data_IF_470767395627
#
_entry.id   IF_470767395627
#
_cell.length_a   1.000
_cell.length_b   1.000
_cell.length_c   1.000
_cell.angle_alpha   90.00
_cell.angle_beta   90.00
_cell.angle_gamma   90.00
#
_symmetry.space_group_name_H-M   'P 1'
#
loop_
_entity.id
_entity.type
_entity.pdbx_description
1 polymer ?
#
# COMPACT_ATOMS: atom_id res chain seq x y z
N UNK A 1 -22.75 -21.03 -18.38
CA UNK A 1 -23.42 -20.90 -16.71
C UNK A 1 -22.32 -21.10 -15.50
N UNK A 2 -21.57 -20.51 -14.62
CA UNK A 2 -21.24 -20.77 -13.30
C UNK A 2 -21.88 -20.33 -12.38
N UNK A 3 -22.64 -21.38 -11.66
CA UNK A 3 -23.33 -21.35 -10.89
C UNK A 3 -23.30 -20.68 -9.28
N UNK A 4 -24.20 -19.14 -9.28
CA UNK A 4 -24.14 -18.34 -7.79
C UNK A 4 -23.52 -19.39 -7.05
N UNK A 5 -22.73 -19.30 -6.17
CA UNK A 5 -22.60 -19.88 -4.89
C UNK A 5 -23.69 -19.54 -4.05
N UNK A 6 -24.77 -21.14 -3.41
CA UNK A 6 -25.62 -20.64 -2.80
C UNK A 6 -25.14 -20.24 -1.52
N UNK A 7 -24.88 -18.88 -1.20
CA UNK A 7 -24.78 -18.72 0.57
C UNK A 7 -26.02 -18.26 0.96
N UNK A 8 -25.98 -18.41 2.22
CA UNK A 8 -27.44 -18.29 3.16
C UNK A 8 -27.90 -16.89 3.09
N UNK A 9 -27.07 -15.72 2.31
CA UNK A 9 -27.38 -14.79 2.37
C UNK A 9 -27.93 -14.22 0.73
N UNK A 10 -27.58 -15.37 -0.46
CA UNK A 10 -27.98 -14.67 -1.47
C UNK A 10 -28.90 -14.38 -2.47
N UNK A 11 -30.00 -14.23 -1.62
CA UNK A 11 -31.46 -13.43 -1.92
C UNK A 11 -31.40 -11.92 -1.69
N UNK A 12 -30.13 -11.47 -0.49
CA UNK A 12 -30.36 -10.00 -0.07
C UNK A 12 -29.98 -9.09 -1.53
N UNK A 13 -30.55 -7.98 -1.35
CA UNK A 13 -30.10 -7.10 -3.00
C UNK A 13 -29.42 -6.02 -2.15
N UNK A 14 -28.62 -5.60 -2.92
CA UNK A 14 -27.30 -4.49 -3.09
C UNK A 14 -27.71 -3.55 -2.07
N UNK A 15 -28.77 -3.08 -1.76
CA UNK A 15 -28.94 -1.92 -0.91
C UNK A 15 -29.42 -2.48 1.01
N UNK A 16 -30.29 -3.58 0.40
CA UNK A 16 -30.24 -4.14 1.68
C UNK A 16 -29.16 -4.97 2.39
N UNK A 17 -28.35 -5.22 1.56
CA UNK A 17 -26.49 -6.07 2.09
C UNK A 17 -26.04 -4.44 2.92
N UNK A 18 -26.30 -3.25 2.03
CA UNK A 18 -25.57 -1.89 2.57
C UNK A 18 -26.05 -2.00 4.15
N UNK A 19 -27.80 -1.75 4.29
CA UNK A 19 -28.25 -1.40 5.74
C UNK A 19 -27.99 -2.73 6.69
N UNK A 20 -27.77 -4.16 6.27
CA UNK A 20 -27.07 -5.25 7.37
C UNK A 20 -25.61 -5.04 7.31
N UNK A 21 -25.30 -4.72 6.56
CA UNK A 21 -23.32 -4.47 7.14
C UNK A 21 -23.06 -3.52 8.13
N UNK A 22 -24.15 -2.37 8.15
CA UNK A 22 -23.75 -1.67 9.13
C UNK A 22 -24.55 -1.90 10.98
N UNK A 23 -25.22 -3.39 10.22
CA UNK A 23 -25.51 -4.07 11.96
C UNK A 23 -24.69 -5.28 12.31
N UNK A 24 -24.03 -5.93 11.36
CA UNK A 24 -23.66 -7.10 11.30
C UNK A 24 -22.36 -6.95 10.30
N UNK A 25 -21.46 -7.18 10.42
CA UNK A 25 -19.92 -7.34 9.54
C UNK A 25 -20.07 -8.90 8.80
N UNK A 26 -20.81 -9.33 9.46
CA UNK A 26 -20.59 -11.41 8.73
C UNK A 26 -21.50 -10.91 7.28
N UNK A 27 -22.27 -10.10 7.28
CA UNK A 27 -22.83 -9.79 5.78
C UNK A 27 -21.83 -9.21 4.53
N UNK A 28 -20.66 -8.88 5.13
CA UNK A 28 -19.58 -8.29 4.19
C UNK A 28 -19.17 -9.11 3.71
N UNK A 29 -19.02 -11.12 4.29
CA UNK A 29 -18.50 -12.03 3.63
C UNK A 29 -19.61 -12.56 2.66
N UNK A 30 -21.09 -12.25 1.97
CA UNK A 30 -21.84 -11.87 1.24
C UNK A 30 -20.88 -11.53 0.26
N UNK A 31 -20.97 -10.02 0.08
CA UNK A 31 -20.28 -8.99 -0.86
C UNK A 31 -19.01 -9.27 -1.49
N UNK A 32 -17.66 -9.99 -0.74
CA UNK A 32 -16.43 -10.64 -1.01
C UNK A 32 -16.91 -11.88 -1.74
N UNK A 33 -17.78 -12.75 -2.01
CA UNK A 33 -18.40 -13.85 -2.16
C UNK A 33 -18.26 -13.57 -3.51
N UNK A 34 -19.97 -12.44 -3.52
CA UNK A 34 -20.34 -12.56 -4.88
C UNK A 34 -19.17 -11.23 -6.03
N UNK A 35 -18.12 -10.91 -5.61
CA UNK A 35 -17.89 -9.88 -6.56
C UNK A 35 -15.91 -10.11 -6.45
N UNK A 36 -15.78 -11.18 -5.48
CA UNK A 36 -13.97 -11.17 -5.91
C UNK A 36 -13.89 -11.76 -7.46
N UNK A 37 -14.35 -13.20 -7.99
CA UNK A 37 -14.12 -13.54 -8.96
C UNK A 37 -13.99 -12.64 -10.19
N UNK A 38 -14.88 -12.06 -10.16
CA UNK A 38 -14.79 -10.53 -11.43
C UNK A 38 -14.21 -9.54 -11.51
N UNK A 39 -14.06 -8.84 -10.13
CA UNK A 39 -13.14 -8.14 -9.80
C UNK A 39 -11.47 -8.74 -10.48
N UNK A 40 -11.34 -9.54 -9.51
CA UNK A 40 -9.94 -10.33 -9.53
C UNK A 40 -9.63 -10.47 -11.50
N UNK A 41 -10.73 -10.94 -12.17
CA UNK A 41 -10.73 -10.79 -13.72
C UNK A 41 -10.38 -9.59 -14.04
N UNK A 42 -11.58 -8.46 -13.80
CA UNK A 42 -10.96 -6.97 -14.43
C UNK A 42 -9.91 -6.69 -14.14
N UNK A 43 -9.15 -6.86 -12.77
CA UNK A 43 -7.67 -6.31 -13.00
C UNK A 43 -6.46 -7.32 -13.70
N UNK A 44 -7.07 -8.30 -14.19
CA UNK A 44 -6.19 -8.95 -14.50
C UNK A 44 -6.23 -8.45 -16.22
N UNK A 45 -7.22 -8.57 -16.95
CA UNK A 45 -7.12 -7.99 -17.88
C UNK A 45 -6.90 -6.57 -18.24
N UNK A 46 -7.16 -5.55 -16.97
CA UNK A 46 -6.51 -3.96 -16.96
C UNK A 46 -5.00 -4.08 -16.66
N UNK A 47 -3.95 -5.13 -16.39
CA UNK A 47 -2.76 -5.27 -16.23
C UNK A 47 -2.04 -6.48 -17.35
N UNK A 48 -3.18 -6.65 -18.64
CA UNK A 48 -2.54 -7.39 -19.61
C UNK A 48 -2.12 -9.08 -18.75
N UNK A 49 -2.48 -9.36 -17.33
CA UNK A 49 -1.61 -10.30 -16.73
C UNK A 49 -0.18 -10.15 -16.06
N UNK A 50 0.10 -8.68 -16.26
CA UNK A 50 1.50 -8.84 -15.42
C UNK A 50 1.45 -8.79 -14.06
N UNK A 51 0.31 -8.55 -13.21
CA UNK A 51 0.68 -8.79 -11.66
C UNK A 51 0.04 -10.32 -11.55
N UNK A 52 0.39 -10.59 -10.58
CA UNK A 52 0.19 -11.87 -9.74
C UNK A 52 -0.84 -12.15 -9.05
N UNK A 53 -1.37 -13.35 -9.01
CA UNK A 53 -2.88 -13.63 -8.17
C UNK A 53 -3.00 -12.75 -6.57
N UNK A 54 -1.85 -12.79 -5.85
CA UNK A 54 -1.62 -12.14 -4.91
C UNK A 54 -1.60 -10.61 -4.59
N UNK A 55 -1.20 -9.86 -5.68
CA UNK A 55 -1.39 -8.50 -5.95
C UNK A 55 -2.32 -8.17 -6.11
N UNK A 56 -3.38 -9.10 -6.90
CA UNK A 56 -4.53 -8.84 -7.07
C UNK A 56 -5.76 -8.86 -6.42
N UNK A 57 -5.10 -10.16 -5.48
CA UNK A 57 -6.19 -10.25 -4.22
C UNK A 57 -5.79 -9.41 -2.95
N UNK A 58 -4.89 -8.93 -2.84
CA UNK A 58 -4.40 -7.48 -1.90
C UNK A 58 -5.29 -6.16 -2.29
N UNK A 59 -5.45 -6.44 -3.27
CA UNK A 59 -6.31 -4.76 -3.80
C UNK A 59 -7.33 -5.21 -3.62
N UNK A 60 -8.05 -6.39 -4.12
CA UNK A 60 -9.17 -6.34 -3.83
C UNK A 60 -9.71 -6.37 -1.99
N UNK A 61 -8.88 -6.89 -1.48
CA UNK A 61 -8.98 -6.84 -0.30
C UNK A 61 -9.16 -5.60 0.49
N UNK A 62 -7.99 -4.67 -0.24
CA UNK A 62 -8.13 -3.13 0.25
C UNK A 62 -9.08 -2.82 -0.13
N UNK A 63 -9.96 -2.70 -1.59
CA UNK A 63 -11.42 -2.39 -1.79
C UNK A 63 -12.43 -3.08 -1.27
N UNK A 64 -12.80 -4.53 -0.31
CA UNK A 64 -13.31 -4.58 0.19
C UNK A 64 -13.28 -3.90 1.67
N UNK A 65 -12.03 -3.32 1.97
CA UNK A 65 -12.20 -2.62 3.94
C UNK A 65 -12.73 -1.44 3.16
N UNK A 66 -12.15 -0.70 1.90
CA UNK A 66 -13.08 0.84 1.93
C UNK A 66 -14.03 1.10 1.48
N UNK A 67 -15.02 -0.32 1.02
CA UNK A 67 -16.40 -0.29 1.23
C UNK A 67 -16.92 -0.29 2.19
N UNK A 68 -16.34 -1.31 3.45
CA UNK A 68 -16.72 -1.11 4.84
C UNK A 68 -16.81 -0.46 5.57
N UNK A 69 -15.15 0.65 5.72
CA UNK A 69 -15.09 1.61 6.44
C UNK A 69 -16.20 2.88 5.53
N UNK A 70 -16.22 3.24 4.40
CA UNK A 70 -17.62 3.67 3.76
C UNK A 70 -18.69 3.28 4.50
N UNK A 71 -19.35 2.25 4.37
CA UNK A 71 -20.61 1.62 5.19
C UNK A 71 -21.03 2.15 6.63
N UNK A 72 -19.90 1.60 7.67
CA UNK A 72 -19.92 2.36 8.60
C UNK A 72 -19.98 3.46 9.26
N UNK A 73 -19.10 4.56 8.31
CA UNK A 73 -19.56 5.79 8.59
C UNK A 73 -20.70 6.39 8.91
N UNK A 74 -21.47 5.72 7.99
CA UNK A 74 -23.14 5.79 7.93
C UNK A 74 -23.64 6.55 6.94
N UNK A 75 -22.61 7.39 5.79
CA UNK A 75 -23.28 8.68 5.31
C UNK A 75 -22.77 7.68 3.77
N UNK A 76 -22.27 6.31 3.20
CA UNK A 76 -22.69 5.89 2.47
C UNK A 76 -23.64 5.57 1.88
N UNK A 77 -23.87 5.95 0.35
CA UNK A 77 -24.88 5.89 -0.48
C UNK A 77 -24.12 5.12 -2.11
N UNK A 78 -24.64 3.71 -1.99
CA UNK A 78 -24.37 3.19 -3.41
C UNK A 78 -25.30 3.43 -4.62
N UNK A 79 -24.40 4.30 -5.46
CA UNK A 79 -24.60 4.47 -6.51
C UNK A 79 -24.18 3.63 -7.76
N UNK A 80 -24.29 2.54 -7.94
CA UNK A 80 -23.89 1.37 -8.62
C UNK A 80 -24.27 0.03 -7.88
N UNK A 81 -23.78 -0.91 -8.63
CA UNK A 81 -23.89 -2.37 -7.89
C UNK A 81 -22.61 -2.39 -7.37
N UNK A 82 -22.13 -3.56 -6.42
CA UNK A 82 -21.37 -3.55 -5.66
C UNK A 82 -20.23 -4.00 -6.60
N UNK A 83 -20.84 -4.99 -7.73
CA UNK A 83 -19.44 -5.59 -8.49
C UNK A 83 -18.95 -3.77 -8.92
N UNK A 84 -19.78 -3.41 -9.86
CA UNK A 84 -19.58 -1.86 -10.27
C UNK A 84 -18.51 -0.86 -9.51
N UNK A 85 -18.92 -0.81 -7.92
CA UNK A 85 -18.19 0.28 -7.23
C UNK A 85 -16.89 -0.86 -6.92
N UNK A 86 -16.92 -2.23 -6.26
CA UNK A 86 -15.51 -2.56 -6.05
C UNK A 86 -14.46 -2.68 -6.92
N UNK A 87 -14.84 -2.79 -8.53
CA UNK A 87 -14.07 -2.37 -9.91
C UNK A 87 -13.13 -1.33 -9.95
N UNK A 88 -14.18 0.50 -9.97
CA UNK A 88 -13.73 0.98 -9.45
C UNK A 88 -13.20 1.25 -8.40
N UNK A 89 -12.96 1.09 -7.23
CA UNK A 89 -12.23 0.67 -6.63
C UNK A 89 -10.89 0.52 -6.71
N UNK A 90 -10.69 -1.17 -6.65
CA UNK A 90 -10.21 -1.39 -7.59
C UNK A 90 -8.78 -1.15 -8.49
N UNK A 91 -9.82 -0.43 -9.45
CA UNK A 91 -9.14 0.17 -10.72
C UNK A 91 -8.34 1.57 -10.61
N UNK A 92 -9.10 2.43 -9.01
CA UNK A 92 -7.93 3.32 -8.80
C UNK A 92 -7.07 3.42 -8.00
N UNK A 93 -7.22 2.02 -7.57
CA UNK A 93 -6.11 1.58 -6.28
C UNK A 93 -4.69 1.32 -7.02
N UNK A 94 -5.10 0.43 -8.29
CA UNK A 94 -4.42 -0.70 -9.51
C UNK A 94 -3.25 0.74 -9.64
N UNK A 95 -4.19 1.92 -10.67
CA UNK A 95 -3.55 3.07 -10.77
C UNK A 95 -2.61 3.76 -10.35
N UNK A 96 -2.65 3.66 -8.75
CA UNK A 96 -2.05 4.60 -7.86
C UNK A 96 -0.68 3.60 -7.87
N UNK A 97 -0.99 2.56 -7.62
CA UNK A 97 0.28 1.74 -7.29
C UNK A 97 1.08 1.49 -8.82
N UNK A 98 0.61 1.62 -9.86
CA UNK A 98 0.81 1.54 -11.43
C UNK A 98 1.73 2.92 -11.33
N UNK A 99 1.07 4.37 -10.96
CA UNK A 99 1.70 5.36 -11.09
C UNK A 99 2.97 6.07 -9.88
N UNK A 100 2.71 5.45 -9.08
CA UNK A 100 4.32 5.14 -7.86
C UNK A 100 4.94 4.70 -8.58
N UNK A 101 4.85 3.05 -9.15
CA UNK A 101 6.37 2.27 -9.47
C UNK A 101 6.82 2.99 -11.36
N UNK A 102 6.24 3.84 -12.12
CA UNK A 102 6.64 4.48 -13.43
C UNK A 102 6.49 5.60 -13.10
N UNK A 103 6.23 6.83 -12.85
CA UNK A 103 6.21 7.92 -13.15
C UNK A 103 5.03 8.14 -14.16
N UNK A 104 4.28 8.92 -13.13
CA UNK A 104 2.85 9.00 -14.17
C UNK A 104 2.90 9.70 -15.68
N UNK A 105 2.23 8.63 -16.47
CA UNK A 105 2.16 9.53 -18.29
C UNK A 105 1.09 8.20 -19.39
N UNK A 106 1.31 6.79 -18.79
CA UNK A 106 1.19 5.95 -19.80
C UNK A 106 -0.14 4.66 -19.84
N UNK A 107 -0.97 4.66 -18.83
CA UNK A 107 -2.28 4.34 -18.23
C UNK A 107 -3.48 4.56 -18.56
N UNK A 108 -3.57 6.21 -18.87
CA UNK A 108 -5.30 6.81 -19.25
C UNK A 108 -5.67 6.54 -20.22
N UNK A 109 -5.09 5.23 -21.44
CA UNK A 109 -5.73 5.40 -22.74
C UNK A 109 -5.75 3.67 -22.98
N UNK A 110 -7.22 3.36 -23.47
CA UNK A 110 -7.78 2.01 -24.10
C UNK A 110 -8.49 1.29 -22.91
N UNK A 111 -8.99 1.60 -21.82
CA UNK A 111 -10.27 1.08 -21.57
C UNK A 111 -11.36 1.83 -22.03
N UNK A 112 -12.41 0.89 -22.24
CA UNK A 112 -13.73 1.69 -23.49
C UNK A 112 -14.35 2.08 -21.95
N UNK A 113 -15.40 2.85 -22.22
CA UNK A 113 -15.99 3.09 -20.85
C UNK A 113 -17.22 2.40 -20.73
N UNK A 114 -17.27 1.24 -20.67
CA UNK A 114 -18.32 0.36 -20.63
C UNK A 114 -19.26 0.83 -19.26
N UNK A 115 -20.20 1.69 -19.14
CA UNK A 115 -20.91 1.94 -18.18
C UNK A 115 -22.17 1.04 -18.88
N UNK A 116 -22.02 -0.02 -19.10
CA UNK A 116 -23.19 -0.95 -18.90
C UNK A 116 -23.06 -1.78 -17.60
N UNK A 117 -24.29 -0.78 -16.81
CA UNK A 117 -24.75 -1.91 -15.42
C UNK A 117 -24.84 -3.35 -15.56
N UNK A 118 -25.31 -4.14 -16.52
CA UNK A 118 -25.63 -5.13 -16.54
C UNK A 118 -24.00 -6.21 -16.42
N UNK A 119 -22.94 -5.64 -17.42
CA UNK A 119 -21.58 -6.05 -17.61
C UNK A 119 -20.99 -6.18 -16.15
N UNK A 120 -20.67 -7.29 -15.48
CA UNK A 120 -19.79 -7.26 -14.25
C UNK A 120 -18.43 -6.94 -14.31
N UNK A 121 -17.66 -6.37 -15.41
CA UNK A 121 -16.60 -6.14 -15.66
C UNK A 121 -16.73 -4.73 -15.92
N UNK A 122 -18.09 -3.66 -15.41
CA UNK A 122 -18.25 -2.69 -15.88
C UNK A 122 -17.51 -1.73 -14.83
N UNK A 123 -17.16 -0.37 -14.87
CA UNK A 123 -16.99 0.61 -13.33
C UNK A 123 -16.98 1.94 -13.68
N UNK A 124 -17.08 2.71 -12.89
CA UNK A 124 -17.32 4.35 -12.96
C UNK A 124 -16.01 4.77 -12.71
N UNK A 125 -15.48 5.87 -12.97
CA UNK A 125 -14.12 6.30 -12.79
C UNK A 125 -14.41 7.50 -12.06
N UNK A 126 -15.40 7.89 -12.28
CA UNK A 126 -16.14 8.98 -11.41
C UNK A 126 -15.90 8.39 -9.25
N UNK A 127 -15.56 7.25 -8.85
CA UNK A 127 -15.49 6.54 -8.34
C UNK A 127 -14.15 6.27 -8.03
N UNK A 128 -13.45 7.31 -6.62
CA UNK A 128 -11.94 7.19 -6.49
C UNK A 128 -11.55 6.97 -4.94
N UNK A 129 -12.43 6.01 -4.66
CA UNK A 129 -12.42 5.89 -3.09
C UNK A 129 -11.33 4.73 -2.68
N UNK A 130 -10.08 5.16 -1.86
CA UNK A 130 -9.19 4.27 -1.34
C UNK A 130 -8.90 4.71 -0.33
N UNK A 131 -8.24 2.97 0.21
CA UNK A 131 -7.67 3.20 1.87
C UNK A 131 -7.20 4.34 1.80
N UNK A 132 -7.09 5.05 3.26
CA UNK A 132 -6.47 5.71 3.74
C UNK A 132 -4.91 5.12 3.56
N UNK A 133 -4.03 6.06 2.92
CA UNK A 133 -3.03 5.39 3.78
C UNK A 133 -2.71 5.67 5.17
N UNK A 134 -2.50 5.00 6.36
CA UNK A 134 -2.39 5.38 7.48
C UNK A 134 -0.97 6.31 7.74
N UNK A 135 -0.69 6.98 7.73
CA UNK A 135 0.12 7.70 8.02
C UNK A 135 0.89 7.23 9.21
N UNK A 136 1.57 6.20 8.83
CA UNK A 136 2.62 5.73 10.10
C UNK A 136 3.64 6.74 10.84
N UNK A 137 3.09 7.19 11.68
CA UNK A 137 3.76 8.73 12.51
C UNK A 137 5.53 8.51 12.41
N UNK A 138 5.83 7.45 12.01
CA UNK A 138 7.34 7.15 11.71
C UNK A 138 7.26 7.55 10.46
N UNK A 139 7.02 6.90 9.64
CA UNK A 139 7.59 7.33 8.25
C UNK A 139 7.98 8.24 7.23
N UNK A 140 7.95 9.71 7.95
CA UNK A 140 8.38 10.77 7.91
C UNK A 140 9.64 10.79 8.67
N UNK A 141 9.92 10.22 9.75
CA UNK A 141 11.38 9.74 10.39
C UNK A 141 12.17 9.05 9.58
N UNK A 142 11.72 7.78 9.28
CA UNK A 142 11.99 6.45 8.14
C UNK A 142 12.85 7.23 7.13
N UNK A 143 11.81 8.00 6.45
CA UNK A 143 12.54 9.00 5.21
C UNK A 143 13.28 9.71 5.15
N UNK A 144 13.48 10.36 6.42
CA UNK A 144 14.73 11.56 6.75
C UNK A 144 15.83 10.77 7.34
N UNK A 145 15.86 9.77 7.84
CA UNK A 145 16.61 9.39 8.42
C UNK A 145 17.44 7.98 6.80
N UNK A 146 16.95 7.83 5.95
CA UNK A 146 17.38 7.00 5.12
C UNK A 146 18.06 8.82 3.89
N UNK A 147 17.35 9.85 3.39
CA UNK A 147 17.98 10.54 2.90
C UNK A 147 19.30 11.31 3.75
N UNK A 148 19.01 11.06 4.99
CA UNK A 148 20.37 11.81 5.50
C UNK A 148 21.79 10.79 5.79
N UNK A 149 21.03 9.27 5.72
CA UNK A 149 22.15 8.16 5.12
C UNK A 149 22.78 8.66 4.05
N UNK A 150 21.96 8.96 2.75
CA UNK A 150 22.68 9.12 1.63
C UNK A 150 23.03 10.43 1.17
N UNK A 151 23.01 11.34 2.31
CA UNK A 151 23.24 12.90 2.40
C UNK A 151 24.85 12.33 2.88
N UNK A 152 25.15 11.67 3.68
CA UNK A 152 26.45 11.25 4.61
C UNK A 152 27.15 10.07 3.38
N UNK A 153 26.44 9.28 2.71
CA UNK A 153 27.33 8.80 1.76
C UNK A 153 28.08 9.41 0.48
N UNK A 154 27.34 10.57 0.00
CA UNK A 154 27.61 11.42 -0.70
C UNK A 154 29.16 12.34 -0.07
N UNK A 155 28.24 12.77 0.91
CA UNK A 155 29.46 13.56 1.78
C UNK A 155 31.05 13.02 1.86
N UNK A 156 30.93 11.90 2.00
CA UNK A 156 32.34 10.79 1.56
C UNK A 156 32.75 10.37 3.64
N UNK A 157 33.91 9.87 3.79
CA UNK A 157 33.94 9.74 5.00
C UNK A 157 33.32 8.06 5.77
N UNK A 158 33.98 7.93 6.73
CA UNK A 158 33.67 6.71 7.25
C UNK A 158 32.57 6.29 7.88
N UNK A 159 31.69 7.42 7.76
CA UNK A 159 30.83 7.23 8.82
C UNK A 159 29.36 6.60 8.42
N UNK A 160 28.99 6.98 7.36
CA UNK A 160 27.82 6.05 6.55
C UNK A 160 28.46 4.12 6.75
N UNK A 161 29.99 3.88 6.10
CA UNK A 161 30.40 2.73 6.19
C UNK A 161 29.81 2.07 7.46
N UNK A 162 30.70 3.30 8.62
CA UNK A 162 30.56 2.60 9.78
C UNK A 162 29.18 2.33 10.40
N UNK A 163 28.60 2.99 10.42
CA UNK A 163 26.73 2.60 10.50
C UNK A 163 26.31 1.65 9.54
N UNK A 164 26.62 1.49 8.32
CA UNK A 164 26.05 -0.06 7.91
C UNK A 164 27.01 -0.93 8.45
N UNK A 165 28.09 -1.10 8.67
CA UNK A 165 28.54 -2.26 8.93
C UNK A 165 28.37 -2.90 10.14
N UNK A 166 28.06 -1.79 11.47
CA UNK A 166 27.33 -1.77 12.55
C UNK A 166 26.00 -2.40 12.69
N UNK A 167 25.08 -1.68 12.28
CA UNK A 167 23.58 -1.77 11.86
C UNK A 167 22.99 -2.89 11.19
N UNK A 168 23.59 -3.20 10.12
CA UNK A 168 23.16 -4.59 9.09
C UNK A 168 24.21 -5.39 8.96
N UNK A 169 25.70 -5.32 9.09
CA UNK A 169 26.18 -6.56 8.68
C UNK A 169 26.33 -6.89 10.59
N UNK A 170 26.05 -6.15 11.73
CA UNK A 170 26.25 -6.78 12.81
C UNK A 170 27.50 -6.58 13.55
N UNK A 171 28.36 -6.22 13.13
CA UNK A 171 30.24 -6.20 12.75
C UNK A 171 29.79 -5.85 14.71
N UNK A 172 30.89 -6.43 15.40
CA UNK A 172 31.55 -6.26 16.95
C UNK A 172 32.21 -4.89 16.87
N UNK A 173 32.25 -4.50 17.64
CA UNK A 173 33.39 -2.70 18.19
C UNK A 173 34.47 -3.53 17.84
N UNK A 174 35.03 -4.95 18.47
CA UNK A 174 36.93 -5.21 17.73
C UNK A 174 36.85 -5.87 16.68
N UNK A 175 36.02 -6.10 15.74
CA UNK A 175 35.99 -6.30 13.85
C UNK A 175 36.09 -4.74 13.48
N UNK A 176 35.02 -3.75 14.14
CA UNK A 176 35.20 -2.45 13.68
C UNK A 176 36.61 -1.90 13.82
N UNK A 177 37.24 -1.95 14.70
CA UNK A 177 38.36 -1.11 15.28
C UNK A 177 39.44 -1.93 14.40
N UNK A 178 39.48 -2.86 13.95
CA UNK A 178 40.51 -3.93 13.06
C UNK A 178 40.14 -3.02 11.84
N UNK A 179 38.66 -3.15 11.48
CA UNK A 179 38.56 -2.46 10.13
C UNK A 179 38.72 -1.25 10.00
N UNK A 180 38.46 -0.27 10.85
CA UNK A 180 39.20 1.38 10.33
C UNK A 180 40.17 1.48 10.93
N UNK A 181 41.55 0.26 11.55
CA UNK A 181 42.46 0.87 11.84
C UNK A 181 42.36 2.00 13.67
N UNK A 182 41.60 1.54 14.17
CA UNK A 182 41.47 2.56 15.79
C UNK A 182 42.20 1.86 16.62
N UNK A 183 42.75 2.41 17.14
CA UNK A 183 43.78 2.44 18.10
C UNK A 183 43.09 1.56 19.50
N UNK A 184 41.88 1.28 19.78
CA UNK A 184 40.95 0.50 21.13
C UNK A 184 39.91 0.95 20.48
N UNK A 185 39.09 -0.06 21.10
CA UNK A 185 37.32 -0.19 21.16
C UNK A 185 36.77 0.82 21.52
N UNK A 186 37.37 1.27 22.42
CA UNK A 186 36.48 2.71 23.03
C UNK A 186 36.69 4.32 21.94
N UNK A 187 37.67 3.81 20.73
CA UNK A 187 37.65 4.76 20.25
C UNK A 187 36.50 4.78 19.23
N UNK A 188 36.53 3.60 18.64
CA UNK A 188 35.36 3.10 17.95
C UNK A 188 34.09 3.52 18.25
N UNK A 189 33.64 2.76 19.50
CA UNK A 189 32.79 3.40 20.38
C UNK A 189 32.03 5.04 20.31
N UNK A 190 33.11 5.98 20.41
CA UNK A 190 33.19 7.36 20.55
C UNK A 190 32.87 7.78 19.01
N UNK A 191 33.35 7.33 17.97
CA UNK A 191 33.17 7.42 16.73
C UNK A 191 31.82 7.27 15.87
N UNK A 192 31.28 5.77 16.39
CA UNK A 192 30.20 5.54 16.18
C UNK A 192 29.11 6.36 16.58
N UNK A 193 29.12 7.06 18.40
CA UNK A 193 28.64 8.08 18.52
C UNK A 193 28.81 9.26 17.90
N UNK A 194 29.82 9.59 17.60
CA UNK A 194 29.67 11.54 16.88
C UNK A 194 28.92 10.81 15.29
N UNK A 195 29.36 9.65 14.54
CA UNK A 195 28.30 9.62 13.79
C UNK A 195 26.89 9.23 13.57
N UNK A 196 26.67 8.58 14.72
CA UNK A 196 25.12 8.71 14.98
C UNK A 196 24.43 10.11 15.21
N UNK A 197 25.01 10.69 16.35
CA UNK A 197 24.55 12.13 16.30
C UNK A 197 24.68 12.95 14.79
N UNK A 198 25.73 12.71 14.13
CA UNK A 198 25.48 13.31 13.05
C UNK A 198 24.38 12.99 12.23
N UNK A 199 24.43 11.92 11.80
CA UNK A 199 22.99 11.02 11.00
C UNK A 199 21.48 11.77 11.78
N UNK A 200 21.35 11.73 13.18
CA UNK A 200 20.26 12.52 13.78
C UNK A 200 19.69 13.55 13.81
N UNK A 201 21.09 14.60 13.38
CA UNK A 201 21.10 16.56 12.93
C UNK A 201 20.47 16.35 11.65
N UNK A 202 21.19 15.83 10.47
CA UNK A 202 20.91 15.54 9.32
C UNK A 202 19.36 15.02 9.07
N UNK A 203 18.97 13.97 9.31
CA UNK A 203 18.09 13.33 9.60
C UNK A 203 16.81 14.64 10.27
N UNK A 204 16.72 15.45 11.57
CA UNK A 204 16.28 16.04 11.75
C UNK A 204 16.34 17.15 10.76
N UNK A 205 17.09 17.92 10.27
CA UNK A 205 17.07 19.31 9.34
C UNK A 205 16.12 18.53 8.23
N UNK A 206 15.95 16.87 7.72
CA UNK A 206 15.05 16.63 6.62
C UNK A 206 14.09 16.48 7.41
N UNK A 207 13.50 16.30 8.10
CA UNK A 207 12.03 16.06 8.85
C UNK A 207 11.40 17.61 8.91
N UNK A 208 11.90 18.41 9.04
CA UNK A 208 11.49 19.67 9.31
C UNK A 208 11.82 20.84 7.91
N UNK A 209 12.05 20.35 7.08
CA UNK A 209 12.10 21.26 5.51
C UNK A 209 10.50 20.51 4.95
#
# INVERSE_FOLDING_TARGET
MPKISSTKFGHLTDPELVQLIQQNQDYLGEVYKRCKTYSVQFMRKMTNGSKSDYELDDVFHDAILVLYEKIIAGNFELTASFQTYLNSVCRFQLLNKLGKEKGYSDYEEHLDKDEDEENPMSYKSTITDTLDEVEDPKKSQFTAIEKALDIMKLAGGHCYELLTLFWYHKKSMNELTQYFGYSNSDNTKNQKARCQKRLEKIAFNELNN
#
